data_IF_243930615661
#
_entry.id   IF_243930615661
#
_cell.length_a   1.000
_cell.length_b   1.000
_cell.length_c   1.000
_cell.angle_alpha   90.00
_cell.angle_beta   90.00
_cell.angle_gamma   90.00
#
_symmetry.space_group_name_H-M   'P 1'
#
loop_
_entity.id
_entity.type
_entity.pdbx_description
1 polymer ?
#
# COMPACT_ATOMS: atom_id res chain seq x y z
N UNK A 1 5.39 19.16 5.39
CA UNK A 1 5.78 18.46 6.16
C UNK A 1 4.92 16.90 5.30
N UNK A 2 6.13 16.23 5.16
CA UNK A 2 5.66 14.95 4.47
C UNK A 2 4.24 14.56 5.15
N UNK A 3 3.44 13.67 4.05
CA UNK A 3 2.42 12.98 4.48
C UNK A 3 2.57 11.64 4.18
N UNK A 4 1.53 11.08 4.98
CA UNK A 4 2.24 9.46 5.28
C UNK A 4 0.51 9.29 4.54
N UNK A 5 0.51 7.77 4.04
CA UNK A 5 -0.60 7.02 3.64
C UNK A 5 -0.50 5.16 4.28
N UNK A 6 -1.38 4.92 4.45
CA UNK A 6 -1.50 4.05 5.43
C UNK A 6 -2.16 2.63 4.18
N UNK A 7 -1.63 1.47 4.54
CA UNK A 7 -2.09 0.42 3.81
C UNK A 7 -2.50 -0.62 4.55
N UNK A 8 -3.32 -1.48 5.15
CA UNK A 8 -3.74 -2.61 5.93
C UNK A 8 -3.43 -3.73 4.96
N UNK A 9 -2.50 -4.83 5.15
CA UNK A 9 -2.20 -5.90 4.23
C UNK A 9 -2.36 -7.21 5.32
N UNK A 10 -3.21 -7.53 4.63
CA UNK A 10 -3.17 -9.46 5.32
C UNK A 10 -1.81 -10.42 5.35
N UNK A 11 -1.72 -10.71 6.43
CA UNK A 11 -0.46 -11.72 6.66
C UNK A 11 -0.19 -12.97 5.86
N UNK A 12 -1.64 -13.85 6.15
CA UNK A 12 -2.17 -14.39 5.28
C UNK A 12 -2.67 -14.40 4.13
N UNK A 13 -1.46 -14.71 3.14
CA UNK A 13 -1.92 -14.44 1.39
C UNK A 13 -1.55 -15.48 0.31
N UNK A 14 -2.28 -15.65 -0.71
CA UNK A 14 -2.13 -16.81 -1.59
C UNK A 14 -0.79 -16.48 -2.09
N UNK A 15 0.02 -17.21 -2.91
CA UNK A 15 1.33 -17.00 -3.59
C UNK A 15 0.93 -15.84 -4.56
N UNK A 16 -0.16 -16.22 -5.53
CA UNK A 16 -0.83 -15.33 -6.60
C UNK A 16 -1.06 -14.01 -6.32
N UNK A 17 -1.52 -13.46 -5.17
CA UNK A 17 -1.76 -12.13 -4.43
C UNK A 17 -0.72 -11.45 -3.70
N UNK A 18 0.37 -12.51 -3.10
CA UNK A 18 1.56 -11.95 -2.54
C UNK A 18 2.42 -11.56 -3.59
N UNK A 19 2.29 -12.15 -5.11
CA UNK A 19 3.32 -11.14 -5.77
C UNK A 19 2.61 -9.73 -5.99
N UNK A 20 1.27 -9.70 -6.54
CA UNK A 20 0.47 -8.43 -6.46
C UNK A 20 0.97 -7.44 -5.67
N UNK A 21 0.51 -8.09 -4.52
CA UNK A 21 1.39 -7.17 -2.99
C UNK A 21 2.73 -6.65 -3.33
N UNK A 22 3.13 -7.21 -3.96
CA UNK A 22 4.71 -6.84 -3.67
C UNK A 22 5.21 -6.03 -4.85
N UNK A 23 4.22 -6.33 -6.05
CA UNK A 23 4.22 -5.39 -7.07
C UNK A 23 3.63 -3.80 -7.30
N UNK A 24 2.53 -4.17 -6.23
CA UNK A 24 2.14 -2.46 -5.75
C UNK A 24 3.19 -1.84 -4.77
N UNK A 25 4.16 -2.41 -4.30
CA UNK A 25 5.07 -1.98 -3.14
C UNK A 25 5.98 -1.33 -4.06
N UNK A 26 6.73 -2.54 -4.90
CA UNK A 26 7.83 -1.66 -6.19
C UNK A 26 6.99 -0.58 -6.91
N UNK A 27 6.23 -0.52 -7.11
CA UNK A 27 5.30 0.31 -8.40
C UNK A 27 5.93 1.95 -7.64
N UNK A 28 5.38 1.76 -6.06
CA UNK A 28 5.01 2.93 -5.05
C UNK A 28 6.42 3.38 -4.92
N UNK A 29 7.55 2.70 -4.83
CA UNK A 29 9.01 2.89 -4.94
C UNK A 29 9.83 3.74 -6.41
N UNK A 30 9.25 3.00 -7.61
CA UNK A 30 9.62 3.10 -8.81
C UNK A 30 8.86 4.61 -9.27
N UNK A 31 8.03 5.11 -8.92
CA UNK A 31 7.17 6.42 -9.20
C UNK A 31 7.55 7.13 -8.56
N UNK A 32 8.48 6.93 -7.27
CA UNK A 32 8.97 7.73 -6.71
C UNK A 32 7.91 8.36 -5.80
N UNK A 33 6.41 7.75 -5.22
CA UNK A 33 6.12 8.08 -4.12
C UNK A 33 6.25 8.13 -2.72
N UNK A 34 7.50 6.76 -2.88
CA UNK A 34 8.09 6.48 -1.24
C UNK A 34 9.07 6.02 -1.41
N UNK A 35 10.03 6.47 -0.71
CA UNK A 35 11.78 5.50 -0.48
C UNK A 35 11.21 4.64 0.28
N UNK A 36 10.67 4.58 1.57
CA UNK A 36 10.84 3.59 2.67
C UNK A 36 9.22 3.40 3.04
N UNK A 37 9.07 2.20 3.08
CA UNK A 37 7.90 1.61 3.48
C UNK A 37 8.07 0.75 4.64
N UNK A 38 7.54 1.27 6.40
CA UNK A 38 7.07 1.21 7.03
C UNK A 38 6.72 0.14 7.77
N UNK A 39 6.44 -1.22 7.81
CA UNK A 39 5.70 -2.25 8.23
C UNK A 39 5.69 -2.89 9.99
N UNK A 40 4.10 -2.61 10.27
CA UNK A 40 4.24 -2.48 11.67
C UNK A 40 3.21 -3.64 11.92
N UNK A 41 2.96 -4.57 13.10
CA UNK A 41 1.85 -5.21 13.38
C UNK A 41 0.55 -4.77 13.53
N UNK A 42 -0.47 -5.21 13.03
CA UNK A 42 -1.77 -4.11 13.91
C UNK A 42 -2.47 -4.80 14.09
N UNK A 43 -2.73 -6.10 13.75
CA UNK A 43 -3.66 -7.40 14.79
C UNK A 43 -3.01 -8.48 14.17
N UNK A 44 -3.44 -9.73 14.68
CA UNK A 44 -3.77 -10.95 14.26
C UNK A 44 -3.38 -11.35 12.69
N UNK A 45 -4.50 -10.70 12.28
CA UNK A 45 -4.64 -11.08 10.91
C UNK A 45 -3.91 -10.26 9.63
N UNK A 46 -3.46 -9.22 10.19
CA UNK A 46 -3.29 -8.17 9.46
C UNK A 46 -1.60 -7.18 9.55
N UNK A 47 -1.36 -6.66 8.67
CA UNK A 47 0.27 -5.61 8.68
C UNK A 47 -0.46 -4.11 8.29
N UNK A 48 0.09 -3.27 9.25
CA UNK A 48 -0.33 -2.14 8.67
C UNK A 48 1.48 -1.67 8.16
N UNK A 49 0.95 -1.25 6.95
CA UNK A 49 1.82 -0.55 6.33
C UNK A 49 1.53 1.23 5.62
N UNK A 50 2.72 1.51 6.24
CA UNK A 50 2.94 2.96 6.56
C UNK A 50 4.22 3.46 5.63
N UNK A 51 3.64 4.49 4.22
CA UNK A 51 4.77 5.10 3.76
C UNK A 51 4.55 6.58 3.54
N UNK A 52 5.80 7.20 3.66
CA UNK A 52 5.66 8.72 3.43
C UNK A 52 5.84 9.26 1.94
N UNK A 53 5.11 10.10 1.85
CA UNK A 53 5.16 11.06 0.10
C UNK A 53 4.91 12.66 0.46
N UNK A 54 5.55 12.93 -0.57
CA UNK A 54 5.33 14.43 -0.70
C UNK A 54 3.76 15.21 -0.59
N UNK A 55 3.76 16.18 -0.21
CA UNK A 55 2.32 16.44 -0.19
C UNK A 55 1.48 16.59 -1.79
N UNK A 56 2.81 16.53 -2.58
CA UNK A 56 2.32 17.08 -4.02
C UNK A 56 1.60 15.78 -4.60
N UNK A 57 2.49 14.67 -4.43
CA UNK A 57 2.17 13.31 -4.42
C UNK A 57 1.18 12.06 -4.07
N UNK A 58 0.69 13.18 -2.51
CA UNK A 58 -0.22 12.71 -1.61
C UNK A 58 -1.50 12.18 -2.58
N UNK A 59 -2.34 12.77 -3.05
CA UNK A 59 -3.31 12.23 -3.73
C UNK A 59 -2.99 11.20 -4.97
N UNK A 60 -2.16 11.79 -5.87
CA UNK A 60 -1.92 10.65 -6.90
C UNK A 60 -1.78 9.33 -6.38
N UNK A 61 -0.64 9.24 -5.33
CA UNK A 61 -0.42 7.84 -4.95
C UNK A 61 -1.59 7.50 -4.19
N UNK A 62 -2.26 8.16 -3.62
CA UNK A 62 -3.66 7.50 -2.97
C UNK A 62 -4.63 7.09 -4.25
N UNK A 63 -4.81 7.75 -5.18
CA UNK A 63 -5.75 6.91 -6.29
C UNK A 63 -4.66 5.77 -7.03
N UNK A 64 -3.22 6.14 -7.35
CA UNK A 64 -2.74 4.85 -7.97
C UNK A 64 -3.05 3.18 -6.91
N UNK A 65 -2.74 3.74 -5.51
CA UNK A 65 -3.50 2.20 -5.03
C UNK A 65 -4.76 1.81 -4.97
N UNK A 66 -5.62 2.77 -5.32
CA UNK A 66 -6.89 2.24 -5.27
C UNK A 66 -7.07 1.99 -6.30
N UNK A 67 -6.56 2.52 -7.43
CA UNK A 67 -6.57 1.92 -9.18
C UNK A 67 -6.17 0.02 -9.14
N UNK A 68 -4.73 0.01 -8.62
CA UNK A 68 -4.28 -0.80 -8.69
C UNK A 68 -4.93 -2.39 -7.92
N UNK A 69 -5.51 -1.60 -6.75
CA UNK A 69 -6.18 -2.73 -5.64
C UNK A 69 -7.81 -3.28 -6.39
N UNK A 70 -8.49 -2.61 -7.07
CA UNK A 70 -9.14 -2.72 -7.97
C UNK A 70 -8.71 -3.59 -9.01
N UNK A 71 -8.08 -2.99 -9.86
CA UNK A 71 -7.58 -3.68 -11.11
C UNK A 71 -7.03 -4.87 -11.34
N UNK A 72 -6.15 -5.45 -10.13
CA UNK A 72 -5.62 -6.52 -9.53
C UNK A 72 -6.33 -8.08 -8.46
N UNK A 73 -7.78 -7.34 -8.19
CA UNK A 73 -8.46 -8.06 -7.34
C UNK A 73 -8.18 -8.73 -6.06
N UNK A 74 -7.38 -7.67 -5.23
CA UNK A 74 -6.77 -7.57 -3.96
C UNK A 74 -7.48 -6.90 -3.06
N UNK A 75 -8.47 -6.74 -3.25
CA UNK A 75 -9.22 -5.68 -2.50
C UNK A 75 -9.86 -6.53 -1.14
N UNK A 76 -9.37 -8.08 -0.80
CA UNK A 76 -9.86 -8.88 0.28
C UNK A 76 -8.34 -8.73 1.04
N UNK A 77 -7.03 -7.64 0.28
CA UNK A 77 -6.01 -8.30 1.25
C UNK A 77 -5.36 -6.84 1.24
N UNK A 78 -5.80 -5.66 0.70
CA UNK A 78 -4.83 -4.60 1.08
C UNK A 78 -6.13 -4.09 0.80
N UNK A 79 -6.01 -3.01 1.91
CA UNK A 79 -6.95 -1.65 2.10
C UNK A 79 -6.16 -0.31 2.46
N UNK A 80 -7.20 0.84 1.66
CA UNK A 80 -6.31 1.86 1.73
C UNK A 80 -7.01 2.64 2.97
N UNK A 81 -6.38 2.90 4.01
CA UNK A 81 -6.75 3.75 5.50
C UNK A 81 -7.20 5.00 4.97
N UNK A 82 -8.10 5.25 4.75
CA UNK A 82 -8.11 6.95 5.04
C UNK A 82 -8.03 7.38 6.55
N UNK A 83 -7.46 8.63 6.25
CA UNK A 83 -7.18 9.37 7.77
C UNK A 83 -8.07 10.37 8.02
#
# INVERSE_FOLDING_TARGET
MNKTIKLRVKKEIERDKELKVLKLKGTLISRGYTEIIHIADENEDFHLNTFTTSPDHKKEAENFVLDFISANNVTDIVTLLKD
#
